data_IF_189344726334
#
_entry.id   IF_189344726334
#
_cell.length_a   1.000
_cell.length_b   1.000
_cell.length_c   1.000
_cell.angle_alpha   90.00
_cell.angle_beta   90.00
_cell.angle_gamma   90.00
#
_symmetry.space_group_name_H-M   'P 1'
#
loop_
_entity.id
_entity.type
_entity.pdbx_description
1 polymer ?
#
# COMPACT_ATOMS: atom_id res chain seq x y z
N UNK A 1 -12.11 8.85 -1.25
CA UNK A 1 -10.93 9.41 -0.73
C UNK A 1 -10.37 8.10 -0.15
N UNK A 2 -8.91 7.53 -0.82
CA UNK A 2 -8.50 6.85 0.05
C UNK A 2 -8.32 5.95 1.20
N UNK A 3 -9.92 4.81 1.29
CA UNK A 3 -9.78 4.47 2.50
C UNK A 3 -8.58 3.12 2.40
N UNK A 4 -7.82 2.75 1.88
CA UNK A 4 -6.74 1.81 1.76
C UNK A 4 -5.70 1.85 2.35
N UNK A 5 -5.81 3.14 2.48
CA UNK A 5 -3.65 3.29 3.16
C UNK A 5 -4.58 3.08 5.10
N UNK A 6 -3.34 2.08 5.24
CA UNK A 6 -3.84 1.21 6.93
C UNK A 6 -3.63 2.28 7.85
N UNK A 7 -2.42 3.74 7.22
CA UNK A 7 -1.96 5.06 8.23
C UNK A 7 -2.43 6.33 7.75
N UNK A 8 -2.80 6.88 8.71
CA UNK A 8 -3.24 8.59 8.04
C UNK A 8 -3.10 9.40 9.15
N UNK A 9 -1.72 9.25 9.24
CA UNK A 9 -0.92 10.53 10.04
C UNK A 9 -1.31 12.00 9.67
N UNK A 10 -1.84 12.94 10.64
CA UNK A 10 -1.62 14.42 10.33
C UNK A 10 -0.03 14.81 9.35
N UNK A 11 -0.04 15.61 8.19
CA UNK A 11 1.41 16.72 8.01
C UNK A 11 1.24 17.77 8.97
N UNK A 12 2.09 17.36 10.27
CA UNK A 12 2.48 18.74 11.43
C UNK A 12 3.96 19.01 11.04
N UNK A 13 4.38 19.51 10.63
CA UNK A 13 5.89 19.83 10.67
C UNK A 13 6.66 19.52 11.83
N UNK A 14 7.60 19.12 12.65
CA UNK A 14 8.51 18.92 13.15
C UNK A 14 8.30 20.28 14.10
N UNK A 15 8.45 21.18 13.86
CA UNK A 15 9.06 22.93 14.27
C UNK A 15 7.60 23.17 14.36
N UNK A 16 6.69 22.50 14.70
CA UNK A 16 5.42 23.23 15.21
C UNK A 16 4.96 22.72 16.44
N UNK A 17 4.40 23.86 17.40
CA UNK A 17 4.42 23.44 18.18
C UNK A 17 2.73 23.18 18.81
N UNK A 18 2.56 22.61 19.69
CA UNK A 18 0.89 22.40 19.99
C UNK A 18 0.43 23.35 20.39
N UNK A 19 0.90 24.73 20.82
CA UNK A 19 0.48 26.04 21.28
C UNK A 19 -0.13 26.61 19.62
N UNK A 20 1.16 26.83 18.81
CA UNK A 20 0.69 27.34 17.69
C UNK A 20 -0.20 26.46 17.00
N UNK A 21 -0.20 25.55 16.97
CA UNK A 21 -1.72 24.44 15.92
C UNK A 21 -2.74 24.66 16.83
N UNK A 22 -2.67 24.60 18.00
CA UNK A 22 -3.83 25.06 19.04
C UNK A 22 -4.68 26.60 18.44
N UNK A 23 -3.42 27.21 18.51
CA UNK A 23 -4.31 28.39 17.37
C UNK A 23 -4.85 28.72 16.14
N UNK A 24 -4.37 28.02 14.98
CA UNK A 24 -4.86 27.93 14.24
C UNK A 24 -5.98 26.78 14.40
N UNK A 25 -5.95 25.79 14.86
CA UNK A 25 -7.20 24.82 15.42
C UNK A 25 -8.91 25.74 15.84
N UNK A 26 -8.13 26.57 16.48
CA UNK A 26 -8.90 28.24 17.03
C UNK A 26 -9.67 28.74 16.45
N UNK A 27 -9.42 29.05 15.18
CA UNK A 27 -9.74 30.23 13.73
C UNK A 27 -10.90 29.62 13.02
N UNK A 28 -11.68 30.28 12.93
CA UNK A 28 -13.09 30.04 12.10
C UNK A 28 -12.88 29.02 11.26
N UNK A 29 -11.77 29.43 10.70
CA UNK A 29 -11.45 28.40 8.86
C UNK A 29 -11.35 27.06 9.45
N UNK A 30 -10.89 26.74 10.43
CA UNK A 30 -10.43 25.39 11.09
C UNK A 30 -12.11 24.73 11.15
N UNK A 31 -12.69 25.62 12.72
CA UNK A 31 -14.20 25.61 12.91
C UNK A 31 -15.16 25.55 11.72
N UNK A 32 -15.05 25.90 10.42
CA UNK A 32 -15.92 25.77 9.17
C UNK A 32 -15.54 24.37 8.32
N UNK A 33 -14.75 23.53 8.42
CA UNK A 33 -14.17 22.41 8.35
C UNK A 33 -15.40 21.36 8.70
N UNK A 34 -15.93 21.91 10.21
CA UNK A 34 -16.97 20.49 10.23
C UNK A 34 -17.17 20.33 12.42
N UNK A 35 -17.74 20.18 12.76
CA UNK A 35 -18.18 20.13 14.25
C UNK A 35 -17.41 18.75 14.82
N UNK A 36 -16.93 17.31 13.27
CA UNK A 36 -16.39 16.48 13.98
C UNK A 36 -15.12 16.48 12.92
N UNK A 37 -13.89 16.43 13.04
CA UNK A 37 -12.77 15.51 12.64
C UNK A 37 -12.27 13.69 13.01
N UNK A 38 -12.67 13.14 11.84
CA UNK A 38 -11.91 11.95 12.00
C UNK A 38 -10.93 11.90 11.34
N UNK A 39 -10.02 11.12 12.32
CA UNK A 39 -8.42 11.46 12.27
C UNK A 39 -8.57 9.39 11.75
N UNK A 40 -7.48 8.78 11.35
CA UNK A 40 -6.52 7.16 11.46
C UNK A 40 -7.22 6.34 10.59
N UNK A 41 -6.97 5.39 10.54
CA UNK A 41 -5.75 4.68 11.77
C UNK A 41 -4.72 5.46 11.47
N UNK A 42 -4.04 5.72 12.76
CA UNK A 42 -2.96 6.22 13.30
C UNK A 42 -2.00 5.25 13.96
N UNK A 43 -0.22 5.58 13.81
CA UNK A 43 0.34 4.94 15.15
C UNK A 43 0.73 5.84 16.62
N UNK A 44 0.21 4.98 17.51
CA UNK A 44 0.15 5.85 18.62
C UNK A 44 1.25 6.73 19.80
N UNK A 45 2.32 6.25 18.40
CA UNK A 45 3.73 6.81 19.11
C UNK A 45 4.39 7.64 17.68
N UNK A 46 2.83 8.45 16.87
CA UNK A 46 3.78 9.13 15.97
C UNK A 46 3.91 10.39 16.34
N UNK A 47 4.88 11.51 16.70
CA UNK A 47 5.05 12.52 17.32
C UNK A 47 3.81 13.29 16.66
N UNK A 48 3.51 13.52 15.32
CA UNK A 48 2.57 14.53 14.76
C UNK A 48 1.29 14.39 15.26
N UNK A 49 0.92 13.26 15.50
CA UNK A 49 -0.53 12.74 15.99
C UNK A 49 -0.43 13.21 17.81
N UNK A 50 0.70 13.07 18.61
CA UNK A 50 1.13 13.69 19.71
C UNK A 50 0.21 15.01 19.90
N UNK A 51 1.42 15.32 18.76
CA UNK A 51 1.07 17.30 18.74
C UNK A 51 0.17 17.66 18.41
N UNK A 52 -0.96 17.19 17.38
CA UNK A 52 -2.50 17.51 16.71
C UNK A 52 -3.39 17.09 18.30
N UNK A 53 -3.14 15.96 18.85
CA UNK A 53 -3.73 15.90 20.37
C UNK A 53 -3.99 16.96 21.78
N UNK A 54 -2.89 17.05 21.81
CA UNK A 54 -2.65 18.23 22.36
C UNK A 54 -2.91 19.61 22.11
N UNK A 55 -2.58 19.68 20.83
CA UNK A 55 -3.20 21.30 20.56
C UNK A 55 -4.39 21.20 20.33
N UNK A 56 -4.95 19.94 20.09
CA UNK A 56 -6.47 19.79 20.12
C UNK A 56 -7.60 19.95 21.11
N UNK A 57 -6.89 19.55 22.24
CA UNK A 57 -7.31 19.54 23.66
C UNK A 57 -6.82 21.24 24.35
N UNK A 58 -6.04 21.85 23.62
CA UNK A 58 -5.44 23.36 24.18
C UNK A 58 -6.64 24.26 23.12
N UNK A 59 -7.21 23.77 22.39
CA UNK A 59 -7.85 24.70 21.29
C UNK A 59 -9.69 24.46 21.71
N UNK A 60 -9.74 23.29 22.98
CA UNK A 60 -10.85 23.31 23.59
C UNK A 60 -11.63 22.56 23.10
N UNK A 61 -10.77 21.16 21.99
CA UNK A 61 -11.68 20.04 21.04
C UNK A 61 -11.94 19.05 22.22
N UNK A 62 -13.21 18.15 21.93
CA UNK A 62 -12.91 16.89 22.37
C UNK A 62 -12.64 15.79 22.00
N UNK A 63 -11.25 15.60 22.11
CA UNK A 63 -10.67 14.47 21.39
C UNK A 63 -11.26 12.98 21.87
N UNK A 64 -11.27 12.32 21.19
CA UNK A 64 -11.72 10.56 21.53
C UNK A 64 -10.83 9.66 20.81
N UNK A 65 -10.10 8.95 21.26
CA UNK A 65 -9.22 7.49 20.94
C UNK A 65 -9.62 6.66 21.29
N UNK A 66 -9.57 5.73 20.71
CA UNK A 66 -9.86 4.32 20.13
C UNK A 66 -8.80 3.45 19.73
N UNK A 67 -8.49 1.64 20.31
CA UNK A 67 -7.84 0.75 19.35
C UNK A 67 -8.39 0.57 18.31
N UNK A 68 -7.69 0.80 16.91
CA UNK A 68 -8.70 0.26 15.83
C UNK A 68 -7.55 -1.05 15.06
N UNK A 69 -6.45 -1.38 15.97
CA UNK A 69 -6.06 -2.85 15.64
C UNK A 69 -4.91 -3.02 16.03
N UNK A 70 -3.75 -4.12 15.51
CA UNK A 70 -2.60 -4.33 15.81
C UNK A 70 -2.06 -4.21 13.88
N UNK A 71 -1.14 -3.02 14.08
CA UNK A 71 -0.02 -3.46 12.56
C UNK A 71 0.76 -4.27 12.73
N UNK A 72 1.25 -5.43 11.88
CA UNK A 72 2.11 -6.50 12.01
C UNK A 72 3.14 -5.86 10.64
N UNK A 73 4.65 -5.89 11.01
CA UNK A 73 5.97 -5.47 10.82
C UNK A 73 6.44 -6.72 10.33
N UNK A 74 7.10 -6.98 9.14
CA UNK A 74 8.22 -8.21 8.83
C UNK A 74 9.54 -7.61 9.10
N UNK A 75 10.65 -8.21 10.01
CA UNK A 75 11.77 -7.85 9.88
C UNK A 75 12.05 -8.92 8.68
N UNK A 76 12.90 -7.85 7.65
CA UNK A 76 12.96 -8.91 6.58
C UNK A 76 14.98 -9.30 7.06
N UNK A 77 15.38 -8.82 7.85
CA UNK A 77 17.05 -9.29 7.76
C UNK A 77 16.77 -10.28 8.71
N UNK A 78 16.02 -10.38 10.05
CA UNK A 78 15.48 -11.21 10.81
C UNK A 78 15.37 -12.79 10.16
N UNK A 79 14.73 -12.41 9.23
CA UNK A 79 13.59 -13.30 8.52
C UNK A 79 14.91 -14.06 7.26
N UNK A 80 15.65 -13.05 7.10
CA UNK A 80 17.16 -13.59 6.03
C UNK A 80 17.85 -14.72 7.06
N UNK A 81 17.93 -13.84 8.37
CA UNK A 81 19.22 -14.52 8.77
C UNK A 81 18.55 -15.89 9.17
N UNK A 82 17.30 -15.88 9.77
CA UNK A 82 16.42 -17.07 10.32
C UNK A 82 15.45 -17.38 9.24
N UNK A 83 15.47 -17.80 8.13
CA UNK A 83 14.60 -18.14 6.85
C UNK A 83 13.43 -19.29 7.88
N UNK A 84 12.39 -19.31 7.76
CA UNK A 84 10.98 -20.37 8.18
C UNK A 84 12.07 -21.82 7.71
N UNK A 85 12.29 -22.29 9.21
CA UNK A 85 12.66 -23.92 8.67
C UNK A 85 11.44 -25.08 7.90
N UNK A 86 12.30 -25.49 7.21
CA UNK A 86 11.10 -26.55 6.14
C UNK A 86 9.85 -26.76 6.54
N UNK A 87 8.86 -25.70 6.25
CA UNK A 87 7.57 -25.67 6.67
C UNK A 87 6.80 -26.37 5.19
N UNK A 88 5.50 -26.91 5.54
CA UNK A 88 4.71 -27.40 4.28
C UNK A 88 4.14 -25.48 3.34
N UNK A 89 4.34 -24.56 3.86
CA UNK A 89 4.31 -23.51 3.00
C UNK A 89 5.79 -23.87 1.60
N UNK A 90 6.67 -23.94 2.25
CA UNK A 90 7.95 -23.60 0.98
C UNK A 90 7.31 -25.23 0.09
N UNK A 91 7.03 -26.24 0.53
CA UNK A 91 6.46 -27.33 -0.31
C UNK A 91 5.52 -26.97 -1.65
N UNK A 92 4.27 -26.69 -0.94
CA UNK A 92 3.30 -25.98 -1.62
C UNK A 92 3.75 -25.01 -2.46
N UNK A 93 4.69 -23.80 -1.84
CA UNK A 93 4.84 -22.88 -3.05
C UNK A 93 5.93 -23.42 -4.40
N UNK A 94 6.32 -24.17 -3.95
CA UNK A 94 7.17 -24.71 -5.17
C UNK A 94 6.60 -25.70 -5.94
N UNK A 95 5.56 -26.44 -5.53
CA UNK A 95 4.45 -27.17 -6.24
C UNK A 95 3.49 -26.59 -7.04
N UNK A 96 3.13 -25.26 -6.47
CA UNK A 96 2.65 -24.18 -7.31
C UNK A 96 3.34 -23.36 -8.38
N UNK A 97 4.08 -23.24 -8.54
CA UNK A 97 5.55 -22.91 -9.58
C UNK A 97 5.33 -23.83 -10.47
N UNK A 98 5.66 -25.23 -10.20
CA UNK A 98 5.82 -25.95 -10.96
C UNK A 98 4.65 -26.07 -11.87
N UNK A 99 3.27 -25.92 -11.33
CA UNK A 99 2.17 -26.05 -12.09
C UNK A 99 1.79 -24.92 -12.93
N UNK A 100 2.51 -23.71 -12.41
CA UNK A 100 2.32 -22.81 -13.14
C UNK A 100 3.52 -22.76 -14.44
N UNK A 101 4.52 -22.94 -14.24
CA UNK A 101 5.48 -23.03 -15.50
C UNK A 101 4.77 -24.12 -16.50
N UNK A 102 4.28 -25.08 -16.00
CA UNK A 102 3.39 -26.01 -17.07
C UNK A 102 2.67 -25.55 -18.34
N UNK A 103 2.24 -24.43 -17.69
CA UNK A 103 1.31 -23.54 -18.41
C UNK A 103 1.38 -22.03 -19.23
N UNK A 104 3.05 -21.94 -19.59
CA UNK A 104 3.62 -20.95 -19.92
C UNK A 104 5.14 -20.69 -19.53
N UNK A 105 5.68 -19.93 -20.12
CA UNK A 105 7.34 -19.22 -19.52
C UNK A 105 6.89 -17.90 -18.76
N UNK A 106 7.12 -18.15 -17.25
CA UNK A 106 7.00 -17.21 -16.54
C UNK A 106 8.42 -16.00 -16.52
N UNK A 107 8.21 -14.99 -16.42
CA UNK A 107 9.01 -13.54 -16.47
C UNK A 107 8.41 -12.59 -15.14
N UNK A 108 9.68 -11.67 -15.06
CA UNK A 108 9.32 -10.77 -14.00
C UNK A 108 10.04 -9.53 -14.32
N UNK A 109 8.62 -8.23 -14.64
CA UNK A 109 8.97 -7.01 -14.83
C UNK A 109 8.75 -6.33 -13.32
N UNK A 110 10.31 -5.51 -12.76
CA UNK A 110 10.50 -4.83 -12.05
C UNK A 110 10.59 -3.58 -12.22
N UNK A 111 9.66 -2.55 -11.52
CA UNK A 111 9.34 -1.06 -12.34
C UNK A 111 9.74 -0.07 -11.00
N UNK A 112 10.35 0.92 -11.28
CA UNK A 112 10.60 1.91 -10.40
C UNK A 112 11.25 2.90 -11.13
N UNK A 113 11.43 4.20 -10.40
CA UNK A 113 12.40 5.42 -10.68
C UNK A 113 11.76 5.92 -12.76
N UNK A 114 12.58 5.98 -13.23
CA UNK A 114 12.01 6.57 -14.29
C UNK A 114 11.57 5.09 -15.07
N UNK A 115 11.79 3.96 -14.36
CA UNK A 115 11.06 2.75 -15.32
C UNK A 115 9.67 2.79 -15.55
N UNK A 116 8.94 3.31 -14.80
CA UNK A 116 7.74 3.93 -15.05
C UNK A 116 6.56 4.06 -16.40
N UNK A 117 5.66 3.39 -16.83
CA UNK A 117 5.01 3.41 -18.09
C UNK A 117 4.14 3.32 -18.05
N UNK A 118 3.20 3.75 -18.84
CA UNK A 118 1.68 2.91 -19.35
C UNK A 118 1.69 1.59 -19.05
N UNK A 119 2.06 1.07 -19.81
CA UNK A 119 2.24 -0.34 -19.67
C UNK A 119 2.19 -0.96 -18.56
N UNK A 120 3.21 -0.57 -17.73
CA UNK A 120 3.08 -1.41 -16.22
C UNK A 120 1.84 -0.75 -15.03
N UNK A 121 1.27 0.49 -15.61
CA UNK A 121 0.05 0.59 -15.40
C UNK A 121 -1.70 -0.15 -15.79
N UNK A 122 -1.34 -0.49 -17.25
CA UNK A 122 -2.45 -0.91 -17.99
C UNK A 122 -2.27 -2.84 -16.86
N UNK A 123 -0.90 -3.15 -17.29
CA UNK A 123 -1.07 -4.39 -16.81
C UNK A 123 -1.47 -4.96 -15.68
N UNK A 124 -1.27 -3.97 -14.85
CA UNK A 124 -1.35 -4.12 -12.89
C UNK A 124 -2.85 -3.67 -12.99
N UNK A 125 -3.89 -2.95 -14.14
CA UNK A 125 -5.00 -2.74 -14.06
C UNK A 125 -6.20 -3.94 -14.73
N UNK A 126 -5.08 -4.99 -16.03
CA UNK A 126 -5.70 -6.11 -16.11
C UNK A 126 -5.61 -6.87 -15.39
N UNK A 127 -4.44 -7.10 -14.13
CA UNK A 127 -4.50 -8.05 -13.01
C UNK A 127 -5.41 -7.88 -12.15
N UNK A 128 -6.00 -6.43 -12.20
CA UNK A 128 -7.26 -6.31 -11.32
C UNK A 128 -8.72 -6.46 -11.76
N UNK A 129 -8.69 -6.35 -12.94
CA UNK A 129 -10.15 -6.57 -13.92
C UNK A 129 -10.22 -8.32 -13.87
N UNK A 130 -9.02 -9.10 -13.41
CA UNK A 130 -9.37 -10.52 -13.55
C UNK A 130 -9.00 -10.93 -12.52
N UNK A 131 -9.34 -10.03 -11.35
CA UNK A 131 -8.94 -10.72 -9.99
C UNK A 131 -9.98 -10.59 -8.81
N UNK A 132 -10.28 -11.39 -7.75
CA UNK A 132 -11.22 -11.25 -6.39
C UNK A 132 -11.73 -9.84 -6.45
N UNK A 133 -10.71 -8.68 -7.24
CA UNK A 133 -11.60 -6.85 -6.66
C UNK A 133 -12.51 -6.94 -7.43
N UNK A 134 -12.70 -7.41 -8.85
CA UNK A 134 -13.74 -6.46 -9.53
C UNK A 134 -14.56 -8.04 -9.62
N UNK A 135 -14.70 -9.09 -9.17
CA UNK A 135 -15.38 -10.17 -9.05
C UNK A 135 -16.40 -10.04 -7.86
N UNK A 136 -15.73 -9.40 -6.36
CA UNK A 136 -15.85 -10.25 -5.40
C UNK A 136 -16.42 -8.36 -4.69
N UNK A 137 -15.98 -7.31 -5.17
CA UNK A 137 -16.74 -6.43 -4.79
C UNK A 137 -17.06 -5.19 -5.62
N UNK A 138 -17.21 -3.85 -5.20
CA UNK A 138 -17.66 -2.88 -6.24
C UNK A 138 -16.29 -2.20 -7.08
N UNK A 139 -14.99 -2.57 -7.16
CA UNK A 139 -13.91 -2.70 -7.81
C UNK A 139 -13.37 -0.96 -6.91
N UNK A 140 -14.37 -0.38 -5.78
CA UNK A 140 -13.68 0.85 -5.27
C UNK A 140 -12.47 0.80 -5.08
N UNK A 141 -11.99 -0.39 -4.27
CA UNK A 141 -10.47 -0.93 -4.00
C UNK A 141 -9.46 -1.16 -5.39
N UNK A 142 -9.58 -0.88 -6.03
CA UNK A 142 -8.56 -1.50 -7.53
C UNK A 142 -8.19 0.06 -7.43
N UNK A 143 -6.71 -0.23 -8.17
CA UNK A 143 -5.78 0.90 -7.63
C UNK A 143 -5.88 1.70 -9.55
N UNK A 144 -5.96 0.58 -10.39
CA UNK A 144 -5.47 0.57 -12.03
C UNK A 144 -5.93 0.02 -12.48
N UNK A 145 -7.18 -0.76 -12.54
CA UNK A 145 -8.32 -0.75 -13.19
C UNK A 145 -9.33 0.18 -14.33
N UNK A 146 -9.68 1.09 -13.35
CA UNK A 146 -9.96 2.10 -14.78
C UNK A 146 -8.99 3.09 -14.90
N UNK A 147 -9.26 3.90 -16.01
CA UNK A 147 -8.51 5.17 -16.59
C UNK A 147 -8.21 6.26 -15.63
N UNK A 148 -9.50 6.74 -14.76
CA UNK A 148 -9.13 7.67 -13.69
C UNK A 148 -8.66 7.22 -12.56
N UNK A 149 -8.62 6.21 -12.10
CA UNK A 149 -7.61 5.28 -11.44
C UNK A 149 -6.27 5.53 -11.72
N UNK A 150 -6.06 4.92 -13.03
CA UNK A 150 -4.37 4.82 -13.42
C UNK A 150 -4.05 6.60 -13.55
N UNK A 151 -4.55 7.17 -14.21
CA UNK A 151 -4.49 8.49 -13.93
C UNK A 151 -3.84 9.22 -12.77
N UNK A 152 -4.61 8.79 -11.35
CA UNK A 152 -4.06 9.64 -10.21
C UNK A 152 -2.72 8.63 -9.99
N UNK A 153 -2.32 7.59 -10.39
CA UNK A 153 -0.78 7.33 -10.64
C UNK A 153 0.12 7.95 -11.78
N UNK A 154 -0.33 7.95 -12.87
CA UNK A 154 0.56 8.48 -13.87
C UNK A 154 0.79 10.19 -13.41
N UNK A 155 -0.31 10.86 -12.88
CA UNK A 155 0.06 12.28 -12.25
C UNK A 155 1.04 12.17 -11.29
N UNK A 156 0.67 11.11 -10.08
CA UNK A 156 1.82 10.87 -8.68
C UNK A 156 3.13 10.41 -9.29
N UNK A 157 3.30 9.83 -10.35
CA UNK A 157 4.72 9.53 -11.06
C UNK A 157 5.12 10.44 -12.07
N UNK A 158 4.54 11.61 -12.24
CA UNK A 158 5.14 12.95 -12.77
C UNK A 158 6.32 13.77 -11.28
N UNK A 159 6.14 13.67 -10.47
CA UNK A 159 7.76 13.89 -9.18
C UNK A 159 8.48 12.48 -9.38
N UNK A 160 9.12 12.88 -9.51
CA UNK A 160 10.84 12.08 -9.31
C UNK A 160 10.95 11.53 -8.02
N UNK A 161 10.54 12.45 -7.17
CA UNK A 161 10.90 11.50 -5.66
C UNK A 161 10.05 10.79 -5.22
N UNK A 162 8.39 10.90 -5.52
CA UNK A 162 6.98 9.88 -5.67
C UNK A 162 8.25 8.76 -6.30
N UNK A 163 8.40 8.99 -7.76
CA UNK A 163 8.61 7.76 -8.86
C UNK A 163 9.66 6.76 -8.21
N UNK A 164 10.95 7.31 -7.47
CA UNK A 164 11.90 6.59 -6.77
C UNK A 164 11.29 5.92 -5.67
N UNK A 165 10.72 6.10 -5.33
CA UNK A 165 10.22 5.70 -3.95
C UNK A 165 9.15 4.43 -4.28
N UNK A 166 8.44 4.47 -5.59
CA UNK A 166 7.14 3.54 -6.17
C UNK A 166 8.15 2.46 -6.73
N UNK A 167 7.50 1.14 -6.06
CA UNK A 167 8.26 0.06 -6.70
C UNK A 167 6.65 -0.69 -7.10
N UNK A 168 7.15 -1.73 -8.38
CA UNK A 168 5.94 -2.45 -8.72
C UNK A 168 6.81 -3.93 -9.22
N UNK A 169 6.55 -4.70 -8.75
CA UNK A 169 6.63 -6.51 -9.34
C UNK A 169 5.71 -6.81 -10.05
N UNK A 170 5.92 -7.27 -11.13
CA UNK A 170 4.55 -7.86 -11.84
C UNK A 170 5.30 -8.98 -12.71
N UNK A 171 4.21 -10.21 -12.54
CA UNK A 171 4.77 -11.65 -13.04
C UNK A 171 3.51 -11.68 -14.20
N UNK A 172 4.41 -11.80 -14.94
CA UNK A 172 3.48 -12.68 -16.51
C UNK A 172 3.97 -13.60 -16.64
N UNK A 173 2.95 -14.49 -17.44
CA UNK A 173 3.11 -15.79 -18.41
C UNK A 173 3.12 -15.40 -19.47
N UNK A 174 3.62 -15.92 -20.17
CA UNK A 174 3.84 -15.68 -21.48
C UNK A 174 3.95 -13.86 -21.80
N UNK A 175 2.90 -13.57 -22.33
CA UNK A 175 2.75 -11.92 -22.71
C UNK A 175 1.49 -11.45 -21.52
N UNK A 176 1.07 -12.89 -20.89
CA UNK A 176 -0.38 -12.41 -20.41
C UNK A 176 0.13 -11.70 -18.09
N UNK A 177 -0.05 -10.65 -18.11
CA UNK A 177 -0.05 -9.90 -16.52
C UNK A 177 -1.24 -11.23 -15.95
N UNK A 178 -0.33 -11.40 -14.80
CA UNK A 178 -1.08 -12.32 -13.87
C UNK A 178 -1.35 -11.93 -12.52
N UNK A 179 0.26 -11.22 -11.63
CA UNK A 179 -0.09 -11.16 -10.59
C UNK A 179 1.17 -9.63 -10.14
N UNK A 180 1.10 -8.85 -9.89
CA UNK A 180 1.38 -8.10 -9.21
C UNK A 180 1.52 -7.32 -7.77
N UNK A 181 2.44 -7.08 -7.01
CA UNK A 181 2.76 -6.17 -6.05
C UNK A 181 3.25 -4.73 -6.24
N UNK A 182 2.39 -3.39 -5.63
CA UNK A 182 3.08 -2.35 -5.69
C UNK A 182 2.72 -1.99 -4.10
N UNK A 183 4.32 -1.23 -4.43
CA UNK A 183 5.11 -1.19 -3.12
C UNK A 183 5.45 0.10 -2.49
N UNK A 184 5.58 1.02 -1.57
CA UNK A 184 6.64 2.42 -1.48
C UNK A 184 7.45 2.22 -0.29
N UNK A 185 8.61 2.38 -1.04
CA UNK A 185 10.09 2.13 0.07
C UNK A 185 10.10 3.79 0.60
N UNK A 186 9.96 3.69 1.80
CA UNK A 186 10.37 5.20 2.81
C UNK A 186 11.54 4.52 3.63
N UNK A 187 13.18 5.04 3.32
CA UNK A 187 13.94 4.65 4.20
C UNK A 187 14.45 3.14 4.27
N UNK A 188 13.98 2.33 5.54
CA UNK A 188 14.52 0.82 5.75
C UNK A 188 12.62 0.22 5.77
N UNK A 189 11.75 0.84 5.47
CA UNK A 189 10.24 0.31 5.59
C UNK A 189 9.94 0.34 4.14
N UNK A 190 9.20 -0.69 3.79
CA UNK A 190 8.23 -1.21 2.51
C UNK A 190 7.36 -1.10 3.16
N UNK A 191 6.03 0.04 2.61
CA UNK A 191 5.04 -0.32 2.72
C UNK A 191 3.73 -1.00 1.52
N UNK A 192 3.50 -2.16 1.89
CA UNK A 192 2.22 -2.81 0.51
C UNK A 192 1.37 -2.22 0.56
N UNK A 193 1.37 -1.03 -0.72
CA UNK A 193 -0.14 -0.39 -1.21
C UNK A 193 -0.89 -1.41 -1.82
N UNK A 194 -0.56 -2.09 -2.80
CA UNK A 194 -1.80 -3.41 -3.93
C UNK A 194 -0.90 -4.25 -3.72
N UNK A 195 -1.46 -5.26 -4.14
CA UNK A 195 -1.00 -6.41 -4.59
C UNK A 195 -2.04 -7.42 -5.11
N UNK A 196 -2.61 -8.24 -6.06
CA UNK A 196 -3.53 -9.01 -6.45
C UNK A 196 -3.12 -10.10 -7.26
N UNK A 197 -4.15 -11.04 -8.17
CA UNK A 197 -3.37 -11.75 -9.13
C UNK A 197 -4.92 -12.46 -9.54
N UNK A 198 -4.62 -12.77 -10.71
CA UNK A 198 -5.94 -13.64 -12.04
C UNK A 198 -6.36 -14.61 -10.76
N UNK A 199 -7.44 -14.57 -10.88
CA UNK A 199 -8.39 -16.09 -10.01
C UNK A 199 -8.21 -17.02 -10.79
N UNK A 200 -8.00 -17.51 -12.18
CA UNK A 200 -7.75 -18.47 -12.70
C UNK A 200 -6.69 -19.23 -12.01
N UNK A 201 -5.81 -18.70 -11.99
CA UNK A 201 -4.61 -19.21 -11.49
C UNK A 201 -4.56 -19.43 -10.04
N UNK A 202 -4.93 -19.11 -9.27
CA UNK A 202 -5.15 -18.77 -7.80
C UNK A 202 -4.46 -20.40 -7.15
N UNK A 203 -5.03 -21.67 -7.92
CA UNK A 203 -4.44 -22.72 -7.59
C UNK A 203 -2.75 -23.14 -7.89
N UNK A 204 -2.07 -22.33 -8.36
CA UNK A 204 -0.63 -21.89 -8.09
C UNK A 204 -0.09 -21.44 -6.87
N UNK A 205 -0.60 -20.50 -6.61
CA UNK A 205 -0.59 -19.74 -5.21
C UNK A 205 0.92 -19.10 -5.92
N UNK A 206 0.84 -18.41 -7.01
CA UNK A 206 1.39 -16.98 -7.67
C UNK A 206 1.13 -15.70 -6.64
N UNK A 207 -0.08 -15.67 -6.00
CA UNK A 207 -0.01 -14.50 -5.31
C UNK A 207 1.01 -14.63 -3.63
N UNK A 208 1.24 -15.72 -3.28
CA UNK A 208 2.24 -16.37 -2.32
C UNK A 208 3.38 -16.07 -2.59
N UNK A 209 3.50 -16.55 -3.63
CA UNK A 209 5.05 -16.07 -4.72
C UNK A 209 5.85 -15.10 -4.85
N UNK A 210 4.54 -14.38 -5.48
CA UNK A 210 4.53 -12.74 -5.28
C UNK A 210 5.05 -12.40 -4.32
N UNK A 211 4.54 -12.29 -3.64
CA UNK A 211 4.93 -11.63 -1.94
C UNK A 211 6.46 -12.14 -1.13
N UNK A 212 6.49 -13.57 -1.61
CA UNK A 212 8.07 -14.20 -0.96
C UNK A 212 9.10 -13.04 -1.88
N UNK A 213 8.67 -13.10 -3.34
CA UNK A 213 9.69 -12.54 -4.41
C UNK A 213 9.98 -10.51 -4.08
N UNK A 214 8.77 -9.95 -3.21
CA UNK A 214 8.87 -8.48 -3.15
C UNK A 214 9.23 -8.54 -1.86
N UNK A 215 9.97 -9.09 -1.00
CA UNK A 215 10.46 -8.90 0.30
C UNK A 215 11.96 -9.38 -0.44
#
# INVERSE_FOLDING_TARGET
AGSYWPLRAPLVSPDCSAIALAQALSEPAARSLGPVWRMGPVRSDDPAVTTLIEAAQLAGWRVLSRPAGTSWIIDLDAMRANPPSRGSTPRKLRAGWRKFEALGTPHWRTVHGGQWDTEALLAMGRIEADSWIARDTDGSGAKFMTAEQRAVWQLALTDPAIAERLCAIILFLDDRPVAFSFDLDDGPVRYAIAGTHVEDLKHCYIGKTLNYRSM
#
